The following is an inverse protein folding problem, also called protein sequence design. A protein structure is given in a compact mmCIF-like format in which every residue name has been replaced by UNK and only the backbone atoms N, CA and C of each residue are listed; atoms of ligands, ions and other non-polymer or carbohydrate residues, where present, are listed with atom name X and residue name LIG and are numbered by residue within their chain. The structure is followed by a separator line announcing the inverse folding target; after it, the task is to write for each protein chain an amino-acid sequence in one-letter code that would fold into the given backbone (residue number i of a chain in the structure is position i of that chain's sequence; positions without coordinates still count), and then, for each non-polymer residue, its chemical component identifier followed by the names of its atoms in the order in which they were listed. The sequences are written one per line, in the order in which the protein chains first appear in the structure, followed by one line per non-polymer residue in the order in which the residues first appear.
data_IF_752386351612
#
_entry.id   IF_752386351612
#
_cell.length_a   1.000
_cell.length_b   1.000
_cell.length_c   1.000
_cell.angle_alpha   90.00
_cell.angle_beta   90.00
_cell.angle_gamma   90.00
#
_symmetry.space_group_name_H-M   'P 1'
#
loop_
_entity.id
_entity.type
_entity.pdbx_description
1 polymer ?
#
# COMPACT_ATOMS: atom_id res chain seq x y z
N UNK A 1 31.59 28.89 -6.42
CA UNK A 1 30.73 28.95 -4.71
C UNK A 1 29.55 27.28 -4.79
N UNK A 2 29.81 26.22 -6.17
CA UNK A 2 29.09 25.20 -5.67
C UNK A 2 29.77 24.10 -4.73
N UNK A 3 30.91 24.23 -5.25
CA UNK A 3 31.57 22.97 -4.55
C UNK A 3 31.71 23.21 -2.50
N UNK A 4 30.81 23.78 -2.01
CA UNK A 4 30.91 24.17 -0.54
C UNK A 4 29.55 23.48 -0.64
N UNK A 5 28.35 23.73 -1.58
CA UNK A 5 26.91 22.71 -1.22
C UNK A 5 27.06 21.56 -1.06
N UNK A 6 27.80 20.61 -1.99
CA UNK A 6 28.30 19.34 -2.32
C UNK A 6 28.39 18.97 -1.27
N UNK A 7 29.89 19.31 -0.79
CA UNK A 7 30.55 18.62 0.66
C UNK A 7 29.47 18.46 1.66
N UNK A 8 28.79 19.83 1.90
CA UNK A 8 27.79 20.17 3.07
C UNK A 8 26.83 18.72 2.65
N UNK A 9 26.08 18.77 1.82
CA UNK A 9 25.05 17.97 1.34
C UNK A 9 25.47 16.09 1.81
N UNK A 10 26.98 16.21 1.55
CA UNK A 10 27.28 14.74 1.70
C UNK A 10 27.63 14.24 2.89
N UNK A 11 27.96 15.29 3.97
CA UNK A 11 28.20 15.54 5.16
C UNK A 11 26.86 15.02 5.69
N UNK A 12 25.77 15.57 5.71
CA UNK A 12 24.49 15.68 6.11
C UNK A 12 23.52 14.24 6.12
N UNK A 13 24.38 13.58 5.10
CA UNK A 13 23.62 12.61 4.29
C UNK A 13 24.45 11.42 5.27
N UNK A 14 25.96 11.55 5.00
CA UNK A 14 26.16 10.58 5.83
C UNK A 14 25.95 10.63 7.37
N UNK A 15 25.47 11.36 8.11
CA UNK A 15 25.31 11.90 9.43
C UNK A 15 23.94 11.27 9.80
N UNK A 16 22.96 11.52 8.80
CA UNK A 16 21.09 10.82 8.61
C UNK A 16 21.58 9.32 8.56
N UNK A 17 22.82 8.48 7.83
CA UNK A 17 22.51 7.41 7.77
C UNK A 17 23.56 6.58 9.26
N UNK A 18 24.24 7.49 9.56
CA UNK A 18 24.81 6.84 11.12
C UNK A 18 23.62 6.63 12.26
N UNK A 19 22.85 7.86 12.19
CA UNK A 19 21.59 7.84 13.16
C UNK A 19 20.83 6.94 13.31
N UNK A 20 20.52 6.89 11.76
CA UNK A 20 19.16 5.67 11.39
C UNK A 20 19.72 4.26 11.05
N UNK A 21 21.46 4.15 11.38
CA UNK A 21 21.69 2.45 11.57
C UNK A 21 21.82 2.79 13.20
N UNK A 22 22.29 4.20 13.80
CA UNK A 22 22.48 3.31 15.68
C UNK A 22 21.31 3.13 15.63
N UNK A 23 20.13 3.42 15.34
CA UNK A 23 18.62 3.69 15.83
C UNK A 23 17.89 2.04 15.20
N UNK A 24 18.28 1.70 14.41
CA UNK A 24 18.53 0.20 13.98
C UNK A 24 18.80 -1.11 14.99
N UNK A 25 19.78 -0.82 15.50
CA UNK A 25 20.59 -1.33 16.27
C UNK A 25 19.90 -1.17 17.72
N UNK A 26 19.39 -0.17 17.88
CA UNK A 26 18.32 -0.12 19.39
C UNK A 26 17.08 -0.77 19.26
N UNK A 27 16.62 -0.67 18.19
CA UNK A 27 15.44 -1.04 17.94
C UNK A 27 15.48 -2.40 18.06
N UNK A 28 16.40 -3.54 17.33
CA UNK A 28 16.95 -4.42 16.87
C UNK A 28 17.08 -5.09 18.45
N UNK A 29 17.75 -4.43 19.14
CA UNK A 29 17.70 -5.02 20.80
C UNK A 29 16.66 -5.12 21.16
N UNK A 30 15.70 -4.03 21.46
CA UNK A 30 14.07 -3.74 21.79
C UNK A 30 13.06 -4.51 21.26
N UNK A 31 12.98 -5.27 19.83
CA UNK A 31 12.20 -6.18 19.69
C UNK A 31 12.86 -7.44 20.23
N UNK A 32 13.77 -7.93 19.75
CA UNK A 32 14.53 -8.96 20.14
C UNK A 32 13.83 -9.46 21.50
N UNK A 33 14.55 -8.60 22.40
CA UNK A 33 14.28 -8.62 24.02
C UNK A 33 12.79 -9.69 24.07
N UNK A 34 11.71 -8.62 23.14
CA UNK A 34 10.46 -8.89 23.46
C UNK A 34 9.52 -10.11 22.61
N UNK A 35 10.67 -10.68 21.61
CA UNK A 35 9.85 -11.51 20.20
C UNK A 35 10.97 -12.05 19.93
N UNK A 36 11.78 -12.68 20.57
CA UNK A 36 13.00 -13.28 20.32
C UNK A 36 13.36 -14.00 18.16
N UNK A 37 11.94 -14.40 17.95
CA UNK A 37 12.20 -14.79 16.31
C UNK A 37 11.96 -13.24 15.59
N UNK A 38 12.30 -12.47 16.18
CA UNK A 38 12.61 -11.25 14.87
C UNK A 38 13.82 -11.15 15.03
N UNK A 39 14.84 -11.51 15.28
CA UNK A 39 15.76 -11.71 15.20
C UNK A 39 16.49 -12.42 13.39
N UNK A 40 16.15 -13.44 12.99
CA UNK A 40 15.38 -13.50 11.52
C UNK A 40 15.21 -12.46 10.83
N UNK A 41 14.29 -11.25 11.41
CA UNK A 41 14.17 -9.92 10.41
C UNK A 41 15.18 -9.00 9.66
N UNK A 42 15.15 -8.74 8.37
CA UNK A 42 16.10 -8.10 7.55
C UNK A 42 15.91 -6.36 8.17
N UNK A 43 17.39 -5.71 8.27
CA UNK A 43 17.62 -4.29 9.11
C UNK A 43 16.01 -3.50 8.03
N UNK A 44 16.25 -3.86 6.74
CA UNK A 44 15.22 -2.86 6.19
C UNK A 44 13.61 -3.13 6.25
N UNK A 45 13.61 -3.95 7.06
CA UNK A 45 12.30 -3.54 7.62
C UNK A 45 11.89 -2.98 8.46
N UNK A 46 12.89 -2.85 9.94
CA UNK A 46 13.11 -2.12 10.67
C UNK A 46 13.38 -0.68 10.45
N UNK A 47 14.01 -0.74 9.13
CA UNK A 47 13.89 0.57 8.71
C UNK A 47 12.64 1.42 8.54
N UNK A 48 12.33 0.93 7.80
CA UNK A 48 10.79 1.67 7.20
C UNK A 48 10.06 1.42 8.36
N UNK A 49 9.92 0.44 9.37
CA UNK A 49 9.18 1.04 10.99
C UNK A 49 9.47 2.22 11.33
N UNK A 50 10.61 2.38 11.93
CA UNK A 50 11.53 4.00 12.14
C UNK A 50 11.27 4.92 11.36
N UNK A 51 11.38 4.92 10.35
CA UNK A 51 11.25 6.04 9.07
C UNK A 51 9.48 6.28 9.35
N UNK A 52 8.69 5.53 9.34
CA UNK A 52 7.11 5.67 9.60
C UNK A 52 6.56 6.19 10.89
N UNK A 53 7.70 6.02 11.84
CA UNK A 53 7.71 6.74 13.54
C UNK A 53 8.69 7.66 13.13
N UNK A 54 8.52 8.42 12.63
CA UNK A 54 9.86 9.75 12.22
C UNK A 54 11.22 9.33 13.63
N UNK A 55 11.77 8.28 13.22
CA UNK A 55 12.95 7.30 13.91
C UNK A 55 12.82 7.93 15.36
N UNK A 56 11.40 7.43 15.83
CA UNK A 56 11.31 7.08 17.33
C UNK A 56 11.26 5.35 17.75
N UNK A 57 12.35 5.36 18.90
CA UNK A 57 12.42 3.47 18.22
C UNK A 57 11.57 2.68 19.44
N UNK A 58 10.99 3.51 20.56
CA UNK A 58 10.09 3.18 20.96
C UNK A 58 8.61 2.61 20.31
N UNK A 59 8.06 3.73 19.65
CA UNK A 59 7.18 3.90 18.91
C UNK A 59 7.00 3.05 17.68
N UNK A 60 8.49 2.94 16.95
CA UNK A 60 8.54 2.18 16.10
C UNK A 60 8.77 0.51 16.45
N UNK A 61 9.40 0.03 17.78
CA UNK A 61 9.50 -1.33 18.33
C UNK A 61 8.07 -1.47 18.70
N UNK A 62 7.16 -0.82 18.83
CA UNK A 62 5.47 -0.72 19.31
C UNK A 62 4.65 -1.10 18.51
N UNK A 63 5.03 -0.78 17.07
CA UNK A 63 4.44 -0.47 15.78
C UNK A 63 5.05 -1.87 15.42
N UNK A 64 6.22 -2.63 15.50
CA UNK A 64 7.06 -3.40 14.25
C UNK A 64 6.01 -4.91 15.27
N UNK A 65 6.28 -4.86 16.39
CA UNK A 65 5.84 -6.03 17.15
C UNK A 65 4.21 -6.16 17.30
N UNK A 66 3.68 -5.53 16.84
CA UNK A 66 2.46 -5.76 16.87
C UNK A 66 1.69 -6.04 15.08
N UNK A 67 2.90 -5.70 14.41
CA UNK A 67 2.66 -6.21 13.10
C UNK A 67 3.39 -7.22 12.67
N UNK A 68 4.09 -8.15 14.24
CA UNK A 68 4.78 -9.25 14.21
C UNK A 68 3.53 -10.41 14.19
N UNK A 69 2.89 -9.39 15.49
CA UNK A 69 1.91 -10.53 16.02
C UNK A 69 0.79 -10.45 14.76
N UNK A 70 0.31 -9.10 14.15
CA UNK A 70 -0.68 -9.61 13.36
C UNK A 70 -0.11 -10.52 12.05
N UNK A 71 0.92 -10.65 11.47
CA UNK A 71 1.05 -11.35 10.40
C UNK A 71 1.27 -12.70 10.53
N UNK A 72 1.89 -13.37 12.34
CA UNK A 72 1.57 -14.59 12.52
C UNK A 72 -0.13 -15.35 12.37
N UNK A 73 -0.58 -14.26 12.98
CA UNK A 73 -2.16 -14.88 13.34
C UNK A 73 -3.13 -14.70 12.14
N UNK A 74 -2.76 -13.38 11.00
CA UNK A 74 -3.35 -12.97 9.73
C UNK A 74 -2.96 -14.12 8.45
N UNK A 75 -1.43 -14.32 8.67
CA UNK A 75 -0.88 -15.27 7.15
C UNK A 75 0.07 -16.58 7.91
N UNK A 76 -0.87 -17.18 8.94
CA UNK A 76 0.27 -18.07 9.70
C UNK A 76 0.90 -19.32 8.41
N UNK A 77 0.41 -19.52 7.56
CA UNK A 77 1.08 -20.00 6.83
C UNK A 77 2.53 -19.54 5.70
N UNK A 78 2.48 -18.07 6.01
CA UNK A 78 3.92 -17.49 5.75
C UNK A 78 3.22 -16.69 4.29
N UNK A 79 2.14 -17.09 3.43
CA UNK A 79 1.96 -16.68 2.34
C UNK A 79 0.24 -16.81 2.27
N UNK A 80 -0.37 -16.07 1.43
CA UNK A 80 -1.65 -16.15 0.78
C UNK A 80 -1.66 -17.51 -0.51
N UNK A 81 -2.50 -18.40 -0.58
CA UNK A 81 -2.71 -18.36 -1.67
C UNK A 81 -3.74 -17.97 -2.79
N UNK A 82 -4.00 -17.94 -4.07
CA UNK A 82 -5.04 -17.59 -4.73
C UNK A 82 -6.21 -18.33 -4.64
N UNK A 83 -6.00 -19.71 -4.14
CA UNK A 83 -6.80 -20.39 -3.53
C UNK A 83 -8.24 -19.71 -2.38
N UNK A 84 -7.41 -19.11 -1.81
CA UNK A 84 -7.91 -18.61 -0.48
C UNK A 84 -8.81 -17.33 -0.72
N UNK A 85 -8.87 -16.72 -1.54
CA UNK A 85 -9.01 -15.47 -2.30
C UNK A 85 -9.32 -15.07 -3.78
N UNK A 86 -9.88 -16.44 -3.85
CA UNK A 86 -10.17 -16.90 -5.47
C UNK A 86 -11.65 -15.72 -5.91
N UNK A 87 -12.16 -15.14 -5.26
CA UNK A 87 -13.60 -14.22 -5.60
C UNK A 87 -12.66 -12.75 -6.23
N UNK A 88 -11.34 -12.42 -5.34
CA UNK A 88 -11.02 -11.32 -5.92
C UNK A 88 -10.15 -11.79 -7.02
N UNK A 89 -9.35 -12.69 -6.95
CA UNK A 89 -8.56 -13.21 -8.03
C UNK A 89 -9.56 -13.61 -9.45
N UNK A 90 -10.39 -13.93 -9.48
CA UNK A 90 -11.73 -13.86 -10.59
C UNK A 90 -12.03 -12.29 -11.07
N UNK A 91 -12.12 -11.42 -10.11
CA UNK A 91 -12.34 -10.16 -10.84
C UNK A 91 -11.09 -9.25 -12.05
N UNK A 92 -9.99 -9.80 -11.81
CA UNK A 92 -9.00 -10.07 -12.69
C UNK A 92 -8.62 -8.43 -12.75
N UNK A 93 -8.67 -7.65 -11.91
CA UNK A 93 -8.64 -6.18 -11.16
C UNK A 93 -7.39 -5.69 -11.19
N UNK A 94 -6.20 -6.83 -10.99
CA UNK A 94 -4.50 -6.39 -10.51
C UNK A 94 -3.89 -6.88 -11.49
N UNK A 95 -2.92 -5.73 -11.84
CA UNK A 95 -1.60 -6.81 -12.93
C UNK A 95 -0.18 -5.80 -12.24
N UNK A 96 0.79 -6.72 -12.61
CA UNK A 96 2.07 -6.32 -12.26
C UNK A 96 3.00 -6.55 -13.27
N UNK A 97 3.70 -4.94 -13.64
CA UNK A 97 4.10 -5.46 -14.59
C UNK A 97 5.08 -3.70 -14.65
N UNK A 98 6.22 -4.09 -15.28
CA UNK A 98 6.88 -2.39 -15.69
C UNK A 98 7.66 -2.26 -14.10
N UNK A 99 8.69 -1.03 -14.85
CA UNK A 99 9.67 -0.40 -13.74
C UNK A 99 9.40 0.84 -14.01
N UNK A 100 9.08 1.71 -13.01
CA UNK A 100 9.45 3.31 -13.12
C UNK A 100 11.26 3.10 -13.38
N UNK A 101 11.71 4.72 -13.81
CA UNK A 101 13.14 4.97 -13.93
C UNK A 101 13.80 4.83 -12.69
N UNK A 102 13.43 4.77 -12.14
CA UNK A 102 14.23 4.27 -10.57
C UNK A 102 14.25 2.57 -10.00
N UNK A 103 13.65 2.14 -11.38
CA UNK A 103 13.63 0.82 -10.66
C UNK A 103 12.65 0.33 -9.39
N UNK A 104 11.70 0.53 -9.35
CA UNK A 104 10.36 0.43 -8.70
C UNK A 104 9.34 -0.21 -9.52
N UNK A 105 8.89 -0.94 -8.82
CA UNK A 105 7.74 -2.11 -9.79
C UNK A 105 6.48 -1.24 -9.71
N UNK A 106 5.63 -1.84 -10.58
CA UNK A 106 4.71 -0.84 -10.93
C UNK A 106 3.42 -2.14 -10.90
N UNK A 107 2.73 -1.81 -10.14
CA UNK A 107 0.98 -2.25 -9.61
C UNK A 107 -0.22 -1.35 -10.03
N UNK A 108 -1.00 -1.85 -10.94
CA UNK A 108 -2.17 -1.55 -12.13
C UNK A 108 -3.21 -2.06 -11.77
N UNK A 109 -3.96 -1.32 -10.67
CA UNK A 109 -5.35 -1.57 -10.38
C UNK A 109 -6.20 -1.14 -11.48
N UNK A 110 -7.20 -1.78 -12.25
CA UNK A 110 -8.44 -1.56 -12.85
C UNK A 110 -9.49 -1.60 -12.02
N UNK A 111 -9.87 -0.33 -11.35
CA UNK A 111 -10.99 0.14 -10.23
C UNK A 111 -12.27 -0.29 -10.84
N UNK A 112 -13.25 -0.23 -11.69
CA UNK A 112 -14.23 -0.75 -12.52
C UNK A 112 -14.11 -2.03 -12.47
N UNK A 113 -13.26 -3.10 -12.46
CA UNK A 113 -13.66 -4.14 -12.24
C UNK A 113 -13.55 -4.90 -10.85
N UNK A 114 -13.18 -3.90 -9.78
CA UNK A 114 -13.59 -4.19 -8.50
C UNK A 114 -15.12 -4.32 -8.24
N UNK A 115 -15.47 -5.14 -7.54
CA UNK A 115 -17.14 -5.41 -7.37
C UNK A 115 -17.05 -5.55 -5.45
N UNK A 116 -18.08 -5.49 -4.76
CA UNK A 116 -18.16 -5.61 -3.41
C UNK A 116 -18.55 -7.00 -3.26
N UNK A 117 -18.16 -8.22 -2.62
CA UNK A 117 -19.13 -8.99 -1.49
C UNK A 117 -20.35 -8.76 -1.79
N UNK A 118 -21.56 -9.67 -1.97
CA UNK A 118 -22.72 -9.49 -1.96
C UNK A 118 -23.17 -8.98 -0.53
N UNK A 119 -24.29 -8.54 -0.81
CA UNK A 119 -24.42 -7.25 0.88
C UNK A 119 -24.28 -5.78 0.55
N UNK A 120 -23.48 -5.87 0.05
CA UNK A 120 -23.23 -4.20 -0.89
C UNK A 120 -23.56 -3.09 0.32
N UNK A 121 -23.92 -2.16 0.00
CA UNK A 121 -23.76 -0.40 0.30
C UNK A 121 -25.06 -0.73 1.49
N UNK A 122 -26.06 -1.58 1.64
CA UNK A 122 -26.72 -1.96 2.44
C UNK A 122 -26.91 -2.90 3.91
N UNK A 123 -25.65 -3.62 3.87
CA UNK A 123 -24.35 -3.75 4.97
C UNK A 123 -23.60 -2.71 5.34
N UNK A 124 -23.19 -2.17 4.72
CA UNK A 124 -22.67 -0.76 4.65
C UNK A 124 -23.26 0.87 5.56
N UNK A 125 -24.49 0.79 4.87
CA UNK A 125 -25.69 1.86 5.72
C UNK A 125 -25.86 1.03 7.14
N UNK A 126 -26.17 -0.39 7.13
CA UNK A 126 -26.23 -1.01 8.50
C UNK A 126 -25.68 -1.23 9.42
N UNK A 127 -23.78 -0.97 9.34
CA UNK A 127 -22.73 -0.73 10.02
C UNK A 127 -22.57 0.57 10.16
N UNK A 128 -22.41 1.09 9.80
CA UNK A 128 -22.35 3.16 9.67
C UNK A 128 -22.84 3.43 10.57
N UNK A 129 -24.68 2.91 10.57
CA UNK A 129 -25.80 3.43 11.49
C UNK A 129 -25.27 3.12 12.89
N UNK A 130 -25.13 1.67 12.65
CA UNK A 130 -24.94 0.90 14.07
C UNK A 130 -23.75 1.46 14.84
N UNK A 131 -22.73 2.36 14.40
CA UNK A 131 -21.60 3.19 14.67
C UNK A 131 -22.02 4.06 15.13
N UNK A 132 -22.85 5.40 14.54
CA UNK A 132 -23.76 6.50 15.04
C UNK A 132 -24.35 6.37 17.00
N UNK A 133 -24.51 5.13 16.80
CA UNK A 133 -26.08 4.77 17.69
C UNK A 133 -25.08 3.87 19.18
N UNK A 134 -24.02 3.58 19.00
CA UNK A 134 -23.44 2.63 20.45
C UNK A 134 -22.12 3.18 20.55
N UNK A 135 -22.52 3.55 21.92
CA UNK A 135 -21.96 4.25 22.71
C UNK A 135 -21.02 2.95 23.48
N UNK A 136 -20.67 1.77 23.02
CA UNK A 136 -20.37 0.91 23.71
C UNK A 136 -19.68 -0.27 23.09
N UNK A 137 -18.56 -0.99 23.33
CA UNK A 137 -17.16 -1.37 22.22
C UNK A 137 -17.53 -2.93 22.57
N UNK A 138 -18.38 -3.24 21.56
CA UNK A 138 -18.98 -4.45 20.97
C UNK A 138 -18.39 -4.08 19.86
N UNK A 139 -17.10 -4.75 19.14
CA UNK A 139 -17.53 -5.04 17.46
C UNK A 139 -18.17 -5.76 17.13
N UNK A 140 -18.80 -4.82 16.21
CA UNK A 140 -20.11 -5.29 14.99
C UNK A 140 -19.33 -6.40 14.25
N UNK A 141 -19.67 -7.52 13.91
CA UNK A 141 -20.03 -8.51 13.22
C UNK A 141 -19.84 -8.37 11.96
N UNK A 142 -18.38 -7.78 11.42
CA UNK A 142 -17.91 -7.64 10.11
C UNK A 142 -17.75 -9.57 9.91
N UNK A 143 -18.60 -9.98 8.60
CA UNK A 143 -18.53 -11.37 8.33
C UNK A 143 -16.86 -11.57 7.68
N UNK A 144 -16.47 -12.63 9.47
CA UNK A 144 -15.06 -12.40 9.48
C UNK A 144 -14.52 -13.24 8.08
N UNK A 145 -15.27 -13.87 6.65
CA UNK A 145 -14.63 -14.28 5.95
C UNK A 145 -14.61 -13.17 4.69
N UNK A 146 -15.58 -11.77 4.47
CA UNK A 146 -15.64 -11.15 3.64
C UNK A 146 -14.48 -9.91 3.99
N UNK A 147 -13.93 -9.92 5.43
CA UNK A 147 -12.64 -9.35 6.05
C UNK A 147 -11.59 -9.84 5.68
N UNK A 148 -11.37 -11.15 5.61
CA UNK A 148 -10.22 -12.01 5.23
C UNK A 148 -9.85 -12.14 3.70
N UNK A 149 -11.15 -11.74 2.67
CA UNK A 149 -10.92 -12.24 1.69
C UNK A 149 -10.29 -10.82 1.00
N UNK A 150 -10.68 -10.06 1.50
CA UNK A 150 -10.45 -8.42 0.59
C UNK A 150 -8.91 -8.44 1.39
N UNK A 151 -8.66 -8.22 2.82
CA UNK A 151 -7.63 -8.07 3.55
C UNK A 151 -6.41 -8.84 2.69
N UNK A 152 -6.73 -10.38 2.60
CA UNK A 152 -5.99 -11.27 2.27
C UNK A 152 -5.47 -11.17 0.97
N UNK A 153 -6.45 -10.20 0.12
CA UNK A 153 -6.24 -10.21 -1.41
C UNK A 153 -4.95 -9.08 -1.39
N UNK A 154 -5.66 -7.85 -0.29
CA UNK A 154 -4.51 -6.93 -0.26
C UNK A 154 -3.01 -7.28 -0.09
N UNK A 155 -2.73 -8.12 1.02
CA UNK A 155 -1.93 -8.85 1.10
C UNK A 155 -1.24 -9.65 0.20
N UNK A 156 -2.13 -10.45 -0.43
CA UNK A 156 -1.11 -11.09 -1.20
C UNK A 156 -0.55 -10.46 -2.61
N UNK A 157 -1.28 -9.59 -2.68
CA UNK A 157 -0.33 -8.39 -3.67
C UNK A 157 0.58 -7.67 -3.32
N UNK A 158 0.65 -7.54 -2.28
CA UNK A 158 1.84 -6.50 -1.59
C UNK A 158 3.17 -7.27 -1.39
N UNK A 159 2.97 -8.61 -0.87
CA UNK A 159 3.82 -9.48 -1.02
C UNK A 159 4.26 -9.94 -2.67
N UNK A 160 3.28 -10.24 -3.71
CA UNK A 160 3.63 -10.36 -4.83
C UNK A 160 4.77 -9.09 -5.52
N UNK A 161 4.34 -8.12 -5.13
CA UNK A 161 5.03 -6.78 -5.54
C UNK A 161 6.48 -6.58 -4.96
N UNK A 162 6.45 -6.75 -3.44
CA UNK A 162 7.87 -6.74 -2.80
C UNK A 162 8.63 -8.33 -3.32
N UNK A 163 8.39 -9.49 -3.80
CA UNK A 163 8.85 -10.43 -4.22
C UNK A 163 9.74 -9.90 -5.79
N UNK A 164 8.98 -9.38 -6.75
CA UNK A 164 9.89 -8.36 -7.97
C UNK A 164 10.76 -7.51 -7.37
N UNK A 165 11.20 -6.66 -6.11
CA UNK A 165 11.67 -5.80 -6.04
C UNK A 165 13.56 -5.98 -5.54
N UNK A 166 14.28 -5.46 -6.89
CA UNK A 166 15.45 -6.33 -6.82
C UNK A 166 16.78 -5.91 -5.40
N UNK A 167 17.52 -5.97 -4.89
CA UNK A 167 18.06 -5.96 -3.78
C UNK A 167 18.39 -4.22 -3.63
N UNK A 168 17.76 -3.46 -2.18
CA UNK A 168 18.40 -2.39 -2.34
C UNK A 168 16.71 -1.45 -2.50
N UNK A 169 15.84 -1.85 -3.03
CA UNK A 169 14.63 -1.40 -3.56
C UNK A 169 13.60 -1.78 -2.36
N UNK A 170 12.78 -0.67 -1.85
CA UNK A 170 12.06 -0.87 -0.48
C UNK A 170 10.80 -0.54 -1.38
N UNK A 171 10.73 0.15 -2.31
CA UNK A 171 9.48 0.86 -2.54
C UNK A 171 8.46 0.79 -4.32
N UNK A 172 7.49 0.98 -4.44
CA UNK A 172 6.64 0.57 -5.58
C UNK A 172 5.56 1.28 -5.35
N UNK A 173 5.00 1.48 -6.87
CA UNK A 173 4.45 2.62 -7.91
C UNK A 173 2.90 1.95 -7.96
N UNK A 174 1.75 2.04 -7.61
CA UNK A 174 0.22 2.06 -8.02
C UNK A 174 -0.18 3.18 -8.72
N UNK A 175 -1.12 2.35 -9.91
CA UNK A 175 -1.32 2.97 -11.04
C UNK A 175 -2.89 2.95 -10.86
N UNK A 176 -3.88 3.76 -10.14
CA UNK A 176 -5.51 3.24 -9.93
C UNK A 176 -5.98 3.66 -10.87
N UNK A 177 -6.91 3.17 -11.80
CA UNK A 177 -7.29 3.32 -13.32
C UNK A 177 -8.42 3.38 -13.07
N UNK A 178 -9.29 4.25 -13.26
CA UNK A 178 -10.91 4.47 -12.75
C UNK A 178 -11.47 4.65 -13.81
N UNK A 179 -11.08 4.32 -14.90
CA UNK A 179 -12.00 4.65 -16.41
C UNK A 179 -13.10 3.43 -15.83
N UNK A 180 -14.17 3.46 -16.21
CA UNK A 180 -15.42 2.79 -16.37
C UNK A 180 -15.83 2.83 -14.34
N UNK A 181 -15.10 3.42 -13.58
CA UNK A 181 -15.33 3.05 -12.49
C UNK A 181 -17.05 3.67 -11.89
N UNK A 182 -17.94 3.40 -11.28
CA UNK A 182 -19.12 3.76 -10.98
C UNK A 182 -19.82 3.49 -9.26
N UNK A 183 -20.45 3.93 -8.95
CA UNK A 183 -21.36 3.57 -7.59
C UNK A 183 -21.08 2.08 -7.34
N UNK A 184 -21.30 0.89 -8.11
CA UNK A 184 -21.81 -0.55 -7.93
C UNK A 184 -19.74 -1.01 -7.64
N UNK A 185 -19.03 -0.19 -7.99
CA UNK A 185 -17.70 -0.31 -7.80
C UNK A 185 -17.42 0.20 -6.97
N UNK A 186 -18.17 1.05 -6.12
CA UNK A 186 -17.24 2.28 -4.79
C UNK A 186 -17.01 1.17 -3.72
N UNK A 187 -15.88 0.93 -3.18
CA UNK A 187 -16.23 0.25 -2.34
C UNK A 187 -15.65 0.44 -0.47
N UNK A 188 -15.82 1.44 0.25
CA UNK A 188 -15.44 2.21 1.06
C UNK A 188 -14.58 1.57 2.06
N UNK A 189 -14.89 0.09 2.47
CA UNK A 189 -14.23 -1.08 2.91
C UNK A 189 -12.62 -1.24 2.97
N UNK A 190 -13.34 -1.68 1.16
CA UNK A 190 -11.69 -1.80 0.46
C UNK A 190 -10.70 -0.78 0.32
N UNK A 191 -11.02 0.69 0.27
CA UNK A 191 -10.01 1.80 0.87
C UNK A 191 -9.62 1.85 1.90
N UNK A 192 -10.90 1.67 2.89
CA UNK A 192 -9.98 1.96 4.33
C UNK A 192 -8.88 0.50 4.71
N UNK A 193 -9.46 -0.52 4.27
CA UNK A 193 -8.62 -1.63 4.28
C UNK A 193 -7.59 -1.71 3.72
N UNK A 194 -7.07 -1.62 2.50
CA UNK A 194 -5.90 -0.90 2.23
C UNK A 194 -5.05 0.16 2.85
N UNK A 195 -6.04 1.31 2.57
CA UNK A 195 -4.90 2.34 3.57
C UNK A 195 -4.65 2.25 5.07
N UNK A 196 -5.38 1.19 5.97
CA UNK A 196 -5.01 0.76 7.36
C UNK A 196 -3.64 -0.61 7.01
N UNK A 197 -3.47 -1.18 6.06
CA UNK A 197 -2.53 -1.99 5.88
C UNK A 197 -0.99 -1.27 5.33
N UNK A 198 -1.22 -0.14 4.29
CA UNK A 198 -0.22 0.90 3.75
C UNK A 198 0.55 0.89 5.00
N UNK A 199 -0.37 2.14 6.12
CA UNK A 199 0.03 2.81 7.46
C UNK A 199 0.20 1.98 8.68
N UNK A 200 0.44 0.34 8.74
CA UNK A 200 0.13 -0.14 9.74
C UNK A 200 1.11 -1.12 9.54
N UNK A 201 1.28 -2.10 8.52
CA UNK A 201 1.79 -3.20 8.57
C UNK A 201 2.52 -3.11 7.04
N UNK A 202 2.73 -2.29 6.28
CA UNK A 202 3.12 -2.26 4.97
C UNK A 202 3.63 -0.90 5.00
N UNK A 203 4.67 0.23 6.17
CA UNK A 203 4.78 1.03 6.25
C UNK A 203 6.12 1.67 5.52
N UNK A 204 5.68 3.11 4.51
CA UNK A 204 7.14 3.04 3.50
C UNK A 204 7.31 2.36 2.29
N UNK A 205 6.52 1.48 2.15
CA UNK A 205 6.59 1.26 0.83
C UNK A 205 5.79 1.33 -0.48
N UNK A 206 5.08 2.24 -0.07
CA UNK A 206 4.36 3.11 -1.30
C UNK A 206 5.32 4.57 -1.59
N UNK A 207 5.39 4.26 -3.22
CA UNK A 207 6.25 5.93 -3.18
C UNK A 207 5.10 6.67 -3.74
N UNK A 208 4.24 6.52 -4.85
CA UNK A 208 3.33 7.14 -5.02
C UNK A 208 1.80 6.27 -5.57
N UNK A 209 1.06 6.71 -5.18
CA UNK A 209 -0.22 6.27 -6.35
C UNK A 209 -0.97 7.14 -7.41
N UNK A 210 -0.66 7.02 -8.50
CA UNK A 210 -1.37 7.80 -9.71
C UNK A 210 -2.60 7.54 -9.35
N UNK A 211 -3.72 8.25 -9.61
CA UNK A 211 -5.43 7.77 -9.64
C UNK A 211 -5.49 8.99 -11.51
N UNK A 212 -5.88 7.93 -12.28
CA UNK A 212 -6.49 8.55 -13.16
C UNK A 212 -7.22 8.05 -13.81
N UNK A 213 -8.19 8.60 -15.10
CA UNK A 213 -9.50 8.71 -14.91
C UNK A 213 -10.17 8.24 -13.87
N UNK A 214 -10.26 9.76 -13.17
CA UNK A 214 -11.05 9.49 -12.09
C UNK A 214 -12.21 10.55 -12.20
N UNK A 215 -13.62 9.69 -12.44
CA UNK A 215 -14.88 10.33 -12.96
C UNK A 215 -15.13 11.54 -11.59
N UNK A 216 -16.34 12.47 -11.93
CA UNK A 216 -15.99 13.76 -10.97
C UNK A 216 -17.12 12.84 -9.54
N UNK A 217 -17.91 11.88 -9.96
CA UNK A 217 -18.38 11.61 -8.93
C UNK A 217 -17.61 10.32 -7.42
N UNK A 218 -16.27 10.64 -7.95
CA UNK A 218 -15.08 9.56 -7.36
C UNK A 218 -14.78 10.63 -6.50
N UNK A 219 -14.93 11.93 -6.49
CA UNK A 219 -14.82 13.33 -5.38
C UNK A 219 -15.47 12.72 -3.86
N UNK A 220 -17.28 12.25 -4.17
CA UNK A 220 -17.63 11.85 -3.04
C UNK A 220 -17.27 10.60 -2.13
N UNK A 221 -16.58 9.60 -2.70
CA UNK A 221 -16.21 8.70 -2.34
C UNK A 221 -14.41 9.34 -1.61
N UNK A 222 -13.84 9.95 -2.03
CA UNK A 222 -12.69 10.69 -1.77
C UNK A 222 -13.06 11.44 -0.63
N UNK A 223 -14.17 12.04 -0.32
CA UNK A 223 -14.05 13.14 0.70
C UNK A 223 -14.60 12.03 1.69
N UNK A 224 -15.15 10.94 1.67
CA UNK A 224 -15.46 10.03 3.27
C UNK A 224 -13.88 9.49 3.14
N UNK A 225 -12.99 9.15 2.44
CA UNK A 225 -11.67 8.47 2.54
C UNK A 225 -10.85 9.51 3.49
N UNK A 226 -10.82 10.88 2.57
CA UNK A 226 -9.95 11.59 3.07
C UNK A 226 -9.39 11.62 4.43
N UNK A 227 -10.10 11.88 5.34
CA UNK A 227 -9.68 12.42 7.03
C UNK A 227 -9.29 11.14 7.69
N UNK A 228 -8.98 10.10 6.77
CA UNK A 228 -8.48 8.55 7.42
C UNK A 228 -6.65 9.07 7.18
N UNK A 229 -6.44 9.56 5.66
CA UNK A 229 -5.16 9.19 5.16
C UNK A 229 -4.79 10.05 5.97
N UNK A 230 -3.19 9.71 6.55
CA UNK A 230 -1.98 10.15 7.13
C UNK A 230 -1.67 11.18 6.08
N UNK A 231 -0.82 12.09 7.00
CA UNK A 231 -0.39 13.76 5.70
C UNK A 231 0.66 12.62 4.89
N UNK A 232 1.18 11.87 5.27
CA UNK A 232 2.62 11.48 4.45
C UNK A 232 2.12 10.84 3.05
N UNK A 233 0.98 9.76 3.40
CA UNK A 233 0.42 8.86 2.55
C UNK A 233 -0.32 10.07 1.19
N UNK A 234 -1.16 11.06 1.94
CA UNK A 234 -1.85 11.89 1.16
C UNK A 234 -0.72 12.45 0.19
N UNK A 235 0.68 12.84 0.20
CA UNK A 235 1.40 14.07 -0.70
C UNK A 235 1.43 12.78 -1.40
N UNK A 236 1.63 11.09 -1.53
CA UNK A 236 2.11 10.28 -2.54
C UNK A 236 0.83 9.83 -3.02
N UNK A 237 -0.37 10.58 -3.36
CA UNK A 237 -1.58 10.21 -4.10
C UNK A 237 -1.57 11.20 -5.07
N UNK A 238 -1.74 11.27 -6.52
CA UNK A 238 -1.25 12.17 -7.46
C UNK A 238 -2.35 11.62 -8.31
N UNK A 239 -3.73 12.85 -8.26
CA UNK A 239 -4.67 12.83 -9.32
C UNK A 239 -4.00 13.35 -11.14
N UNK A 240 -4.08 12.44 -11.78
CA UNK A 240 -3.93 12.77 -12.98
C UNK A 240 -4.83 13.58 -14.22
N UNK A 241 -4.70 14.52 -14.40
CA UNK A 241 -5.50 14.93 -15.58
C UNK A 241 -5.52 14.54 -16.60
N UNK A 242 -6.92 13.92 -17.38
CA UNK A 242 -7.44 13.32 -18.61
C UNK A 242 -6.39 13.47 -19.90
N UNK A 243 -6.41 15.28 -19.70
CA UNK A 243 -5.46 15.55 -21.27
C UNK A 243 -3.93 15.41 -21.05
N UNK A 244 -3.37 15.46 -20.02
CA UNK A 244 -1.80 14.88 -19.68
C UNK A 244 -1.50 13.91 -19.43
N UNK A 245 -2.57 12.79 -19.29
CA UNK A 245 -1.90 11.21 -18.76
C UNK A 245 -0.91 11.23 -19.20
N UNK A 246 -0.57 10.57 -20.41
CA UNK A 246 0.57 10.20 -20.89
C UNK A 246 1.60 10.88 -20.44
N UNK A 247 1.65 11.79 -20.64
CA UNK A 247 3.00 13.23 -20.27
C UNK A 247 3.19 12.62 -18.94
N UNK A 248 2.43 12.83 -17.96
CA UNK A 248 2.46 12.91 -16.58
C UNK A 248 3.13 11.53 -16.62
N UNK A 249 2.74 10.55 -16.62
CA UNK A 249 3.21 9.25 -16.32
C UNK A 249 4.71 8.56 -16.81
N UNK A 250 5.00 9.35 -18.24
CA UNK A 250 6.50 9.26 -18.65
C UNK A 250 7.21 10.18 -17.81
N UNK A 251 6.87 11.32 -17.24
CA UNK A 251 7.72 12.01 -16.39
C UNK A 251 8.94 10.79 -15.49
N UNK A 252 7.79 9.34 -15.12
CA UNK A 252 8.43 8.61 -14.14
C UNK A 252 8.71 7.35 -14.56
N UNK A 253 7.63 7.24 -16.06
CA UNK A 253 7.62 5.75 -16.79
C UNK A 253 8.30 5.63 -17.53
N UNK A 254 9.17 4.67 -18.45
CA UNK A 254 9.58 4.85 -19.74
C UNK A 254 8.17 4.06 -20.42
N UNK A 255 7.96 4.78 -21.90
CA UNK A 255 7.18 3.96 -22.33
C UNK A 255 7.12 2.89 -22.95
N UNK A 256 8.35 2.09 -22.65
CA UNK A 256 8.38 0.62 -23.02
C UNK A 256 7.44 -0.24 -21.39
N UNK A 257 8.01 0.56 -20.56
CA UNK A 257 7.13 -0.01 -19.07
C UNK A 257 6.06 0.40 -18.78
N UNK A 258 5.09 1.74 -19.53
CA UNK A 258 4.07 1.95 -19.06
C UNK A 258 2.89 0.51 -19.89
N UNK A 259 1.98 0.16 -19.24
CA UNK A 259 0.52 -0.23 -20.07
C UNK A 259 0.12 0.12 -21.41
N UNK A 260 -0.36 -0.70 -22.20
CA UNK A 260 -0.82 -0.23 -23.75
C UNK A 260 -1.46 0.59 -23.20
N UNK A 261 -3.07 0.76 -22.43
CA UNK A 261 -4.14 1.07 -22.24
C UNK A 261 -3.92 2.34 -21.99
N UNK A 262 -2.64 2.70 -21.16
CA UNK A 262 -2.40 4.03 -20.76
C UNK A 262 -1.37 4.56 -21.29
N UNK A 263 -1.07 4.35 -23.07
CA UNK A 263 -0.11 4.97 -23.67
C UNK A 263 0.74 4.57 -24.02
N UNK A 264 1.41 3.62 -23.17
CA UNK A 264 2.65 2.83 -23.71
C UNK A 264 2.92 1.48 -24.25
N UNK A 265 3.53 0.68 -24.34
CA UNK A 265 3.74 -0.63 -25.43
C UNK A 265 3.76 -1.47 -24.38
N UNK A 266 3.81 -1.99 -23.22
CA UNK A 266 3.65 -3.49 -21.96
C UNK A 266 1.99 -3.87 -22.19
N UNK A 267 2.03 -4.90 -22.76
CA UNK A 267 0.81 -5.71 -22.57
C UNK A 267 0.59 -6.36 -21.02
N UNK A 268 -0.77 -6.31 -20.86
CA UNK A 268 -1.33 -6.45 -19.13
C UNK A 268 -0.98 -8.24 -18.59
N UNK A 269 -0.19 -8.02 -17.94
CA UNK A 269 -0.03 -9.53 -17.46
C UNK A 269 -0.87 -9.31 -15.79
N UNK A 270 -2.12 -10.62 -15.71
CA UNK A 270 -2.63 -10.68 -14.54
C UNK A 270 -1.77 -11.04 -13.57
N UNK A 271 -1.60 -10.85 -12.30
CA UNK A 271 -1.50 -11.09 -10.93
C UNK A 271 -0.98 -12.06 -10.56
N UNK A 272 -2.10 -13.20 -10.88
CA UNK A 272 -2.16 -14.36 -10.26
C UNK A 272 -0.99 -15.05 -11.77
N UNK A 273 -0.97 -14.73 -12.95
CA UNK A 273 0.12 -15.21 -14.26
C UNK A 273 1.54 -14.44 -13.85
N UNK A 274 2.02 -13.56 -12.96
CA UNK A 274 3.37 -12.72 -13.15
C UNK A 274 3.99 -13.23 -11.26
#
# INVERSE_FOLDING_TARGET
MMMGSEKMNNSMEIEDENIEKTKISLMRILVEKQDPSSKEVEDGALRRFLRARNLDVEKASNMFLKYLNWKRNFVPNGSISPSEIRHEIQQNKMFLQGWDKKGRPIALLLAARHFQHEGGVDEFKRTYFTFQTSTNSQKVLVDDDFEFSLTGFIVYLFDKIITRMPPGQEKFIVIGDLKGWGYANSDIRAYLAALSLVQDYYPERLEKLFVVHAPYIFMTAWKVVYPFIDPKTRKKIIFVDNKSLKSTLLEEIDESQLPATLGGKLELVPIHNS
#
